data_IF_519383725317
#
_entry.id   IF_519383725317
#
_cell.length_a   1.000
_cell.length_b   1.000
_cell.length_c   1.000
_cell.angle_alpha   90.00
_cell.angle_beta   90.00
_cell.angle_gamma   90.00
#
_symmetry.space_group_name_H-M   'P 1'
#
loop_
_entity.id
_entity.type
_entity.pdbx_description
1 polymer ?
#
# COMPACT_ATOMS: atom_id res chain seq x y z
N UNK A 1 19.57 -40.75 33.23
CA UNK A 1 18.42 -40.80 32.75
C UNK A 1 17.96 -39.84 33.48
N UNK A 2 16.83 -39.06 32.81
CA UNK A 2 16.48 -37.59 34.13
C UNK A 2 15.35 -37.86 33.69
N UNK A 3 14.21 -38.08 35.17
CA UNK A 3 13.01 -38.19 35.15
C UNK A 3 12.38 -36.67 36.48
N UNK A 4 11.19 -36.58 36.38
CA UNK A 4 10.52 -35.62 37.39
C UNK A 4 10.90 -35.94 38.35
N UNK A 5 11.07 -35.52 39.56
CA UNK A 5 10.99 -35.92 41.15
C UNK A 5 9.71 -36.82 41.40
N UNK A 6 8.23 -35.87 41.12
CA UNK A 6 7.59 -36.63 41.62
C UNK A 6 6.93 -38.14 40.98
N UNK A 7 7.57 -38.60 39.87
CA UNK A 7 7.66 -40.04 38.95
C UNK A 7 9.30 -40.54 39.40
N UNK A 8 10.20 -40.60 40.11
CA UNK A 8 11.39 -40.72 40.50
C UNK A 8 11.11 -41.80 41.45
N UNK A 9 10.28 -42.59 42.64
CA UNK A 9 9.99 -44.10 42.55
C UNK A 9 9.08 -44.56 42.17
N UNK A 10 8.22 -44.39 41.22
CA UNK A 10 7.74 -45.12 40.39
C UNK A 10 8.59 -45.72 39.17
N UNK A 11 9.30 -45.05 38.62
CA UNK A 11 10.64 -45.28 37.55
C UNK A 11 11.63 -46.58 38.50
N UNK A 12 11.89 -46.39 39.69
CA UNK A 12 12.39 -47.53 40.15
C UNK A 12 11.78 -48.58 40.44
N UNK A 13 10.63 -48.47 40.86
CA UNK A 13 9.44 -49.77 40.98
C UNK A 13 9.58 -50.48 39.45
N UNK A 14 9.28 -49.45 38.43
CA UNK A 14 8.85 -50.13 37.20
C UNK A 14 10.45 -50.78 36.69
N UNK A 15 11.56 -50.58 36.96
CA UNK A 15 13.10 -50.47 35.90
C UNK A 15 13.64 -50.85 36.78
N UNK A 16 13.85 -51.91 38.18
CA UNK A 16 14.58 -51.96 39.20
C UNK A 16 16.10 -52.86 38.57
N UNK A 17 16.02 -53.52 37.62
CA UNK A 17 17.39 -54.04 37.17
C UNK A 17 18.13 -53.31 36.08
N UNK A 18 17.48 -51.88 36.10
CA UNK A 18 18.16 -50.78 35.20
C UNK A 18 18.63 -49.72 36.19
N UNK A 19 17.99 -49.29 37.18
CA UNK A 19 18.05 -48.35 38.29
C UNK A 19 18.22 -48.61 39.62
N UNK A 20 19.34 -48.45 40.44
CA UNK A 20 18.90 -48.60 41.79
C UNK A 20 19.05 -47.53 42.73
N UNK A 21 18.90 -46.05 42.30
CA UNK A 21 18.54 -45.18 43.71
C UNK A 21 18.30 -43.67 42.57
N UNK A 22 18.17 -42.66 42.93
CA UNK A 22 17.38 -41.58 42.52
C UNK A 22 18.18 -40.70 43.14
N UNK A 23 18.91 -39.77 42.61
CA UNK A 23 19.58 -38.36 43.49
C UNK A 23 19.09 -36.81 42.20
N UNK A 24 18.59 -36.39 43.31
CA UNK A 24 18.40 -34.74 42.46
C UNK A 24 19.31 -34.60 41.98
N UNK A 25 19.14 -33.83 40.70
CA UNK A 25 20.19 -33.38 39.98
C UNK A 25 21.35 -32.10 40.63
N UNK A 26 19.53 -30.88 41.41
CA UNK A 26 20.67 -29.90 42.03
C UNK A 26 20.75 -30.43 43.69
N UNK A 27 21.92 -30.33 44.54
CA UNK A 27 20.93 -30.37 45.71
C UNK A 27 19.94 -29.55 46.33
N UNK A 28 19.00 -29.67 47.32
CA UNK A 28 18.13 -28.93 47.50
C UNK A 28 18.86 -27.53 48.55
N UNK A 29 18.72 -26.39 48.14
CA UNK A 29 19.42 -25.45 48.99
C UNK A 29 18.92 -25.57 50.42
N UNK A 30 19.89 -25.32 51.44
CA UNK A 30 19.67 -25.09 53.11
C UNK A 30 17.92 -24.09 52.31
N UNK A 31 16.96 -24.27 53.24
CA UNK A 31 16.37 -22.88 53.05
C UNK A 31 16.98 -21.34 54.57
N UNK A 32 17.85 -20.49 53.18
CA UNK A 32 18.15 -19.77 53.94
C UNK A 32 16.92 -18.72 54.36
N UNK A 33 17.10 -18.56 55.57
CA UNK A 33 15.57 -17.23 55.55
C UNK A 33 16.26 -15.62 55.20
N UNK A 34 15.55 -15.66 53.89
CA UNK A 34 16.53 -14.79 53.24
C UNK A 34 16.59 -14.92 51.64
N UNK A 35 15.20 -15.32 51.51
CA UNK A 35 15.16 -15.36 49.40
C UNK A 35 14.45 -14.55 49.77
N UNK A 36 14.71 -12.78 49.25
CA UNK A 36 14.14 -11.61 48.60
C UNK A 36 13.08 -12.85 47.19
N UNK A 37 11.83 -13.03 47.55
CA UNK A 37 11.37 -13.24 45.98
C UNK A 37 11.59 -11.85 45.63
N UNK A 38 12.12 -12.00 44.52
CA UNK A 38 12.33 -10.47 43.70
C UNK A 38 11.16 -10.30 42.99
N UNK A 39 10.71 -9.45 43.49
CA UNK A 39 9.31 -8.57 43.00
C UNK A 39 9.03 -8.26 41.77
N UNK A 40 9.61 -8.84 41.12
CA UNK A 40 9.27 -8.39 39.27
C UNK A 40 8.71 -7.39 38.90
N UNK A 41 9.16 -5.65 39.14
CA UNK A 41 8.03 -4.68 38.80
C UNK A 41 7.67 -4.71 37.48
N UNK A 42 6.23 -5.17 37.67
CA UNK A 42 5.78 -5.52 36.26
C UNK A 42 5.87 -4.35 35.16
N UNK A 43 5.95 -3.78 34.35
CA UNK A 43 6.23 -2.75 33.64
C UNK A 43 4.20 -2.09 33.00
N UNK A 44 4.49 -0.95 32.66
CA UNK A 44 3.02 -0.45 32.28
C UNK A 44 3.60 -0.24 31.03
N UNK A 45 2.61 -1.15 29.83
CA UNK A 45 2.79 -1.21 28.34
C UNK A 45 1.72 0.16 28.08
N UNK A 46 2.36 1.02 26.96
CA UNK A 46 1.85 1.91 26.29
C UNK A 46 1.51 1.45 24.75
N UNK A 47 -0.06 1.98 24.68
CA UNK A 47 -0.67 1.79 22.96
C UNK A 47 -0.98 2.96 22.30
N UNK A 48 -0.94 2.96 21.26
CA UNK A 48 -0.63 4.18 19.97
C UNK A 48 -2.03 3.22 18.93
N UNK A 49 -2.71 4.17 18.81
CA UNK A 49 -3.84 3.72 17.65
C UNK A 49 -3.46 3.24 16.11
N UNK A 50 -2.74 3.83 15.23
CA UNK A 50 -2.48 3.83 14.06
C UNK A 50 -0.97 4.05 13.87
N UNK A 51 -0.90 3.95 12.26
CA UNK A 51 0.55 4.43 11.91
C UNK A 51 0.74 5.75 12.08
N UNK A 52 -0.29 6.78 11.76
CA UNK A 52 -0.29 8.10 11.59
C UNK A 52 0.26 8.63 13.09
N UNK A 53 -0.33 7.70 14.34
CA UNK A 53 0.00 8.12 15.82
C UNK A 53 1.33 7.68 16.53
N UNK A 54 1.80 6.72 15.66
CA UNK A 54 3.26 6.34 15.21
C UNK A 54 4.31 7.03 15.18
N UNK A 55 4.12 8.03 14.09
CA UNK A 55 5.06 8.93 13.17
C UNK A 55 5.16 10.15 14.23
N UNK A 56 3.80 10.52 14.72
CA UNK A 56 3.58 11.55 15.88
C UNK A 56 4.43 11.28 16.92
N UNK A 57 4.25 10.20 17.30
CA UNK A 57 5.54 9.83 18.33
C UNK A 57 6.87 9.83 18.13
N UNK A 58 7.27 9.47 17.72
CA UNK A 58 8.62 9.34 16.67
C UNK A 58 8.88 10.93 16.57
N UNK A 59 8.24 12.14 15.66
CA UNK A 59 8.62 13.07 15.75
C UNK A 59 9.04 13.58 17.01
N UNK A 60 7.63 13.23 18.10
CA UNK A 60 7.84 14.03 19.39
C UNK A 60 9.33 13.02 20.07
N UNK A 61 9.60 12.49 19.65
CA UNK A 61 10.72 11.60 20.51
C UNK A 61 12.07 12.16 19.90
N UNK A 62 11.93 12.99 19.00
CA UNK A 62 12.59 13.36 17.71
C UNK A 62 13.14 14.97 18.74
N UNK A 63 11.91 15.60 18.89
CA UNK A 63 11.84 16.63 19.12
C UNK A 63 12.40 17.07 20.62
N UNK A 64 12.30 15.67 21.63
CA UNK A 64 12.38 15.87 22.80
C UNK A 64 14.03 15.27 23.02
N UNK A 65 14.37 14.93 21.50
CA UNK A 65 15.51 13.96 21.65
C UNK A 65 15.84 12.64 22.96
N UNK A 66 14.74 12.06 23.34
CA UNK A 66 14.01 10.91 23.50
C UNK A 66 15.04 9.89 22.49
N UNK A 67 15.31 8.69 22.80
CA UNK A 67 15.58 7.74 21.94
C UNK A 67 15.10 6.87 21.67
N UNK A 68 14.21 6.38 20.23
CA UNK A 68 13.30 5.98 19.68
C UNK A 68 13.76 4.53 19.23
N UNK A 69 13.15 3.86 19.09
CA UNK A 69 13.65 2.22 18.77
C UNK A 69 12.05 1.40 18.30
N UNK A 70 12.63 0.92 17.26
CA UNK A 70 11.19 -0.13 16.17
C UNK A 70 12.08 -1.53 16.32
N UNK A 71 11.53 -2.68 16.28
CA UNK A 71 12.11 -3.68 16.27
C UNK A 71 11.30 -4.30 14.76
N UNK A 72 12.87 -4.45 13.59
CA UNK A 72 12.18 -5.03 12.92
C UNK A 72 13.60 -5.64 12.16
N UNK A 73 12.93 -7.33 11.98
CA UNK A 73 14.00 -8.49 12.53
C UNK A 73 15.11 -8.29 11.32
N UNK A 74 15.86 -7.45 11.03
CA UNK A 74 16.46 -7.10 10.16
C UNK A 74 17.83 -6.57 10.69
N UNK A 75 18.72 -7.12 11.10
CA UNK A 75 19.77 -5.95 11.82
C UNK A 75 21.02 -7.34 11.80
N UNK A 76 21.84 -6.99 10.55
CA UNK A 76 23.10 -7.69 10.49
C UNK A 76 24.48 -6.69 10.39
N UNK A 77 24.27 -5.78 11.56
CA UNK A 77 25.42 -4.61 11.62
C UNK A 77 24.98 -3.63 12.87
N UNK A 78 25.96 -3.53 14.19
CA UNK A 78 26.09 -3.52 15.15
C UNK A 78 24.99 -2.46 15.67
N UNK A 79 23.45 -2.94 16.29
CA UNK A 79 22.88 -1.99 17.42
C UNK A 79 23.88 -1.14 18.17
N UNK A 80 23.74 -0.24 18.25
CA UNK A 80 24.64 0.36 19.68
C UNK A 80 24.30 -0.53 20.72
N UNK A 81 25.58 -0.55 21.60
CA UNK A 81 24.94 -1.67 22.39
C UNK A 81 23.71 -1.47 23.24
N UNK A 82 22.85 -2.61 22.84
CA UNK A 82 21.60 -2.53 23.92
C UNK A 82 21.52 -2.04 25.18
N UNK A 83 22.51 -2.52 25.77
CA UNK A 83 23.36 -2.05 27.11
C UNK A 83 23.65 -0.40 27.62
N UNK A 84 23.64 0.51 26.59
CA UNK A 84 23.73 2.05 26.15
C UNK A 84 22.18 2.63 26.30
N UNK A 85 21.17 1.95 26.25
CA UNK A 85 19.81 2.68 25.80
C UNK A 85 19.75 2.30 27.60
N UNK A 86 19.54 1.47 28.37
CA UNK A 86 19.38 1.43 29.88
C UNK A 86 20.60 2.30 30.77
N UNK A 87 21.79 2.82 30.08
CA UNK A 87 22.47 3.92 30.62
C UNK A 87 21.87 5.37 30.10
N UNK A 88 21.12 5.34 28.93
CA UNK A 88 19.95 6.76 29.33
C UNK A 88 19.92 7.42 29.67
N UNK A 89 19.46 8.81 30.14
CA UNK A 89 19.28 9.53 31.25
C UNK A 89 18.09 9.86 30.96
N UNK A 90 17.00 9.36 30.08
CA UNK A 90 15.70 9.75 29.61
C UNK A 90 14.91 8.23 28.92
N UNK A 91 14.61 7.57 29.65
CA UNK A 91 14.05 6.88 28.97
C UNK A 91 13.58 6.62 27.88
N UNK A 92 14.20 5.16 26.88
CA UNK A 92 14.02 5.29 25.37
C UNK A 92 12.73 4.73 25.50
N UNK A 93 11.73 4.96 23.93
CA UNK A 93 10.67 4.41 23.66
C UNK A 93 11.02 3.39 22.76
N UNK A 94 10.31 2.00 23.11
CA UNK A 94 10.52 1.37 22.10
C UNK A 94 9.18 0.49 21.66
N UNK A 95 9.34 0.25 20.40
CA UNK A 95 8.20 -0.33 19.52
C UNK A 95 8.31 -1.47 19.44
N UNK A 96 7.21 -2.59 20.15
CA UNK A 96 7.34 -4.09 20.23
C UNK A 96 6.18 -4.79 19.07
N UNK A 97 5.50 -3.89 18.37
CA UNK A 97 4.55 -4.34 17.46
C UNK A 97 4.36 -5.43 16.79
N UNK A 98 5.77 -5.60 16.03
CA UNK A 98 6.06 -6.07 14.39
C UNK A 98 7.01 -7.34 15.43
N UNK A 99 7.55 -7.05 16.75
CA UNK A 99 7.79 -8.35 17.53
C UNK A 99 7.01 -9.38 17.72
N UNK A 100 5.99 -8.68 18.44
CA UNK A 100 4.96 -9.29 19.15
C UNK A 100 4.18 -9.95 17.95
N UNK A 101 3.81 -9.10 16.80
CA UNK A 101 2.61 -10.01 15.52
C UNK A 101 3.59 -11.12 15.25
N UNK A 102 4.81 -11.07 14.85
CA UNK A 102 5.81 -12.55 14.72
C UNK A 102 5.71 -13.57 15.38
N UNK A 103 5.73 -13.10 17.19
CA UNK A 103 5.51 -14.04 18.07
C UNK A 103 4.30 -14.64 18.10
N UNK A 104 3.34 -14.05 17.89
CA UNK A 104 1.91 -14.58 17.13
C UNK A 104 1.73 -15.53 16.14
N UNK A 105 2.29 -15.28 15.20
CA UNK A 105 2.26 -16.07 13.91
C UNK A 105 3.08 -17.73 13.84
N UNK A 106 2.92 -18.61 15.13
CA UNK A 106 3.77 -19.66 15.30
C UNK A 106 4.98 -19.38 15.70
N UNK A 107 5.80 -18.63 15.78
CA UNK A 107 7.34 -18.84 16.34
C UNK A 107 8.04 -18.49 17.78
N UNK A 108 7.74 -19.37 18.44
CA UNK A 108 7.98 -19.49 19.74
C UNK A 108 9.51 -19.19 19.86
N UNK A 109 10.35 -19.01 18.92
CA UNK A 109 11.86 -18.44 19.28
C UNK A 109 11.89 -16.62 19.92
N UNK A 110 10.96 -16.11 18.61
CA UNK A 110 10.67 -14.61 18.64
C UNK A 110 10.03 -14.41 20.21
N UNK A 111 9.34 -15.16 20.60
CA UNK A 111 9.13 -14.29 21.86
C UNK A 111 9.70 -14.56 23.07
N UNK A 112 10.44 -15.76 23.33
CA UNK A 112 11.72 -16.01 23.71
C UNK A 112 12.63 -14.62 23.92
N UNK A 113 12.94 -14.37 22.76
CA UNK A 113 13.36 -12.96 22.27
C UNK A 113 12.87 -12.13 22.66
N UNK A 114 12.07 -11.67 22.95
CA UNK A 114 11.33 -10.82 23.38
C UNK A 114 11.16 -10.52 24.43
N UNK A 115 11.41 -11.76 25.18
CA UNK A 115 11.51 -11.94 27.03
C UNK A 115 12.64 -11.38 27.40
N UNK A 116 14.08 -11.90 26.64
CA UNK A 116 15.37 -11.13 26.82
C UNK A 116 15.02 -10.14 26.66
N UNK A 117 14.89 -9.58 25.59
CA UNK A 117 14.96 -8.05 25.30
C UNK A 117 14.32 -7.05 26.48
N UNK A 118 12.84 -7.55 26.60
CA UNK A 118 11.95 -6.93 27.64
C UNK A 118 12.87 -7.00 29.43
N UNK A 119 13.37 -7.93 29.49
CA UNK A 119 14.26 -7.93 30.99
C UNK A 119 15.61 -7.30 30.78
N UNK A 120 16.27 -6.64 29.39
CA UNK A 120 17.43 -6.06 29.26
C UNK A 120 17.47 -4.82 29.47
N UNK A 121 15.97 -4.10 29.36
CA UNK A 121 15.75 -2.69 29.19
C UNK A 121 14.61 -2.21 30.49
N UNK A 122 15.32 -1.99 31.54
CA UNK A 122 15.19 -2.16 32.27
C UNK A 122 14.13 -0.50 32.60
N UNK A 123 14.69 0.54 32.24
CA UNK A 123 14.60 2.11 31.76
C UNK A 123 13.60 2.30 30.89
N UNK A 124 12.65 1.45 30.11
CA UNK A 124 12.12 1.98 29.04
C UNK A 124 10.84 1.89 28.38
N UNK A 125 10.52 2.53 27.87
CA UNK A 125 8.91 3.15 27.36
C UNK A 125 8.70 2.28 26.26
N UNK A 126 7.61 0.71 26.69
CA UNK A 126 7.32 -0.09 25.67
C UNK A 126 5.80 0.64 25.02
N UNK A 127 5.94 0.35 24.17
CA UNK A 127 4.79 1.11 22.66
C UNK A 127 4.67 0.02 22.20
N UNK A 128 3.02 -0.46 21.65
CA UNK A 128 2.74 -1.34 20.69
C UNK A 128 1.15 -0.94 19.92
N UNK A 129 0.88 -1.31 18.83
CA UNK A 129 -0.07 -1.05 18.62
C UNK A 129 -1.51 -1.24 18.97
N UNK A 130 -2.52 -0.47 19.35
CA UNK A 130 -3.62 -1.16 20.32
C UNK A 130 -4.66 -1.73 20.30
N UNK A 131 -4.00 -3.08 18.88
CA UNK A 131 -4.94 -4.01 18.64
C UNK A 131 -4.42 -5.31 19.06
N UNK A 132 -3.07 -5.13 19.14
CA UNK A 132 -1.88 -6.23 19.97
C UNK A 132 -1.76 -5.75 21.53
N UNK A 133 -2.46 -5.22 21.98
CA UNK A 133 -2.24 -4.92 23.79
C UNK A 133 -2.71 -5.90 24.51
N UNK A 134 -3.84 -6.14 24.27
CA UNK A 134 -3.94 -7.43 24.95
C UNK A 134 -3.51 -8.54 24.52
N UNK A 135 -2.93 -8.54 23.47
CA UNK A 135 -2.51 -10.19 22.70
C UNK A 135 -0.34 -9.55 23.79
N UNK A 136 -0.61 -8.80 23.94
CA UNK A 136 0.78 -9.01 24.49
C UNK A 136 0.74 -9.14 26.08
N UNK A 137 -0.39 -8.84 27.05
CA UNK A 137 -0.69 -9.07 28.29
C UNK A 137 -0.98 -10.44 28.77
N UNK A 138 -1.83 -11.20 27.60
CA UNK A 138 -1.64 -12.32 27.43
C UNK A 138 -0.55 -13.20 27.49
N UNK A 139 0.31 -13.14 26.77
CA UNK A 139 1.55 -14.05 25.96
C UNK A 139 3.00 -13.30 26.95
N UNK A 140 2.69 -11.67 27.65
CA UNK A 140 4.01 -11.73 28.44
C UNK A 140 3.53 -11.23 30.01
N UNK A 141 2.74 -12.33 30.64
CA UNK A 141 1.57 -11.23 31.90
C UNK A 141 3.08 -11.48 33.22
N UNK A 142 3.87 -11.89 32.73
CA UNK A 142 4.69 -11.73 33.86
C UNK A 142 5.86 -10.16 33.77
N UNK A 143 5.92 -9.43 33.11
CA UNK A 143 6.67 -8.16 32.16
C UNK A 143 5.43 -7.14 32.28
N UNK A 144 4.23 -7.25 31.92
CA UNK A 144 3.13 -5.94 31.54
C UNK A 144 1.90 -6.79 32.77
N UNK A 145 1.95 -5.51 33.61
CA UNK A 145 0.67 -5.17 34.04
C UNK A 145 -0.56 -5.13 33.16
N UNK A 146 -0.54 -3.81 32.80
CA UNK A 146 -1.63 -3.39 32.02
C UNK A 146 -1.11 -2.70 30.82
N UNK A 147 -2.12 -2.29 29.91
CA UNK A 147 -1.64 -1.31 28.68
C UNK A 147 -2.29 0.52 28.81
N UNK A 148 -2.24 0.70 28.75
CA UNK A 148 -2.44 2.47 28.75
C UNK A 148 -2.23 2.99 27.22
N UNK A 149 -3.14 4.19 27.33
CA UNK A 149 -2.66 5.01 25.62
C UNK A 149 -1.62 5.59 26.27
N UNK A 150 -0.51 5.98 25.21
CA UNK A 150 0.59 6.85 25.28
C UNK A 150 0.58 7.98 25.44
N UNK A 151 -0.62 8.94 25.53
CA UNK A 151 -1.32 10.01 25.68
C UNK A 151 -1.16 10.46 27.12
N UNK A 152 -1.60 9.34 27.93
CA UNK A 152 -1.21 9.34 29.29
C UNK A 152 0.26 9.90 29.66
N UNK A 153 1.27 9.59 29.03
CA UNK A 153 2.27 9.91 29.16
C UNK A 153 2.95 10.88 28.73
N UNK A 154 2.62 11.22 27.03
CA UNK A 154 2.46 12.24 26.83
C UNK A 154 1.18 13.00 26.28
N UNK A 155 0.51 13.93 26.62
CA UNK A 155 -1.01 14.68 26.88
C UNK A 155 -1.47 15.38 25.54
N UNK A 156 0.14 15.99 24.84
CA UNK A 156 0.53 16.78 23.73
C UNK A 156 0.17 15.96 22.62
N UNK A 157 0.44 15.16 22.78
CA UNK A 157 -0.28 13.73 21.37
C UNK A 157 -1.34 13.57 21.15
N UNK A 158 -2.67 13.98 22.24
CA UNK A 158 -3.73 14.27 22.22
C UNK A 158 -4.53 15.78 21.88
N UNK A 159 -5.22 15.89 20.80
CA UNK A 159 -6.08 16.91 20.45
C UNK A 159 -4.63 17.86 19.51
N UNK A 160 -5.38 16.99 18.32
CA UNK A 160 -6.13 17.49 17.38
C UNK A 160 -7.26 16.76 17.14
N UNK A 161 -8.27 17.68 17.60
CA UNK A 161 -9.49 17.64 16.99
C UNK A 161 -9.64 17.77 15.21
N UNK A 162 -8.72 16.20 14.51
CA UNK A 162 -9.35 15.52 13.04
C UNK A 162 -10.36 16.02 12.75
N UNK A 163 -11.00 17.35 12.48
CA UNK A 163 -12.23 17.10 11.82
C UNK A 163 -12.23 15.36 11.03
N UNK A 164 -12.90 14.64 10.91
CA UNK A 164 -12.08 13.16 10.83
C UNK A 164 -12.19 13.44 9.39
N UNK A 165 -10.81 13.28 8.92
CA UNK A 165 -10.45 13.13 7.46
C UNK A 165 -11.26 11.60 7.29
N UNK A 166 -12.40 11.91 7.21
CA UNK A 166 -12.74 10.43 6.92
C UNK A 166 -11.68 9.45 6.31
N UNK A 167 -11.21 8.22 7.15
CA UNK A 167 -9.93 7.75 6.33
C UNK A 167 -10.69 7.23 4.76
N UNK A 168 -9.92 7.89 4.09
CA UNK A 168 -10.66 8.14 2.46
C UNK A 168 -10.52 6.08 2.02
N UNK A 169 -11.41 6.60 2.10
CA UNK A 169 -12.06 4.84 1.70
C UNK A 169 -11.67 4.49 0.43
N UNK A 170 -11.60 3.24 0.31
CA UNK A 170 -11.03 2.55 -0.84
C UNK A 170 -12.56 2.20 -1.85
N UNK A 171 -12.99 2.57 -3.02
CA UNK A 171 -13.75 2.88 -3.23
C UNK A 171 -13.28 2.12 -4.86
N UNK A 172 -14.05 0.81 -4.88
CA UNK A 172 -14.07 0.05 -6.27
C UNK A 172 -15.47 -0.14 -7.64
N UNK A 173 -15.46 0.20 -8.35
CA UNK A 173 -16.61 -0.17 -9.63
C UNK A 173 -17.03 -0.74 -9.27
N UNK A 174 -17.14 -2.33 -8.51
CA UNK A 174 -17.59 -3.21 -8.52
C UNK A 174 -18.58 -2.92 -7.04
N UNK A 175 -18.23 -1.84 -5.55
CA UNK A 175 -19.12 -1.68 -5.03
C UNK A 175 -20.34 -0.39 -5.53
N UNK A 176 -20.65 -0.05 -7.03
CA UNK A 176 -21.18 0.23 -7.21
C UNK A 176 -22.94 -0.33 -7.68
N UNK A 177 -23.86 0.22 -7.49
CA UNK A 177 -25.31 -0.74 -8.19
C UNK A 177 -25.30 -0.05 -9.32
N UNK A 178 -26.85 -0.38 -9.85
CA UNK A 178 -27.03 0.03 -11.26
C UNK A 178 -26.81 1.38 -12.03
N UNK A 179 -27.71 1.80 -11.07
CA UNK A 179 -27.78 3.26 -11.64
C UNK A 179 -26.59 4.11 -10.83
N UNK A 180 -25.67 4.17 -10.40
CA UNK A 180 -24.60 4.63 -10.32
C UNK A 180 -23.60 4.05 -11.17
N UNK A 181 -23.63 2.72 -11.84
CA UNK A 181 -22.96 2.21 -13.10
C UNK A 181 -23.17 3.32 -14.33
N UNK A 182 -24.67 3.44 -14.51
CA UNK A 182 -24.69 4.42 -15.57
C UNK A 182 -24.58 5.50 -15.55
N UNK A 183 -24.80 6.31 -14.32
CA UNK A 183 -23.83 7.60 -14.15
C UNK A 183 -22.28 7.52 -14.31
N UNK A 184 -21.58 6.48 -13.81
CA UNK A 184 -20.41 6.13 -14.10
C UNK A 184 -20.06 6.20 -15.96
N UNK A 185 -21.08 5.43 -15.82
CA UNK A 185 -20.76 5.11 -18.01
C UNK A 185 -21.15 6.95 -18.53
N UNK A 186 -22.13 7.36 -17.85
CA UNK A 186 -22.45 9.13 -18.79
C UNK A 186 -21.06 10.12 -18.32
N UNK A 187 -20.66 9.86 -17.28
CA UNK A 187 -19.84 10.39 -16.70
C UNK A 187 -18.14 10.22 -17.50
N UNK A 188 -17.80 8.87 -17.62
CA UNK A 188 -16.69 8.77 -18.82
C UNK A 188 -16.95 8.91 -19.94
N UNK A 189 -17.98 8.58 -20.47
CA UNK A 189 -18.03 8.78 -21.95
C UNK A 189 -18.07 10.62 -22.41
N UNK A 190 -18.20 11.45 -21.36
CA UNK A 190 -18.25 12.63 -21.59
C UNK A 190 -16.83 12.85 -21.43
N UNK A 191 -16.15 12.61 -20.60
CA UNK A 191 -15.04 12.85 -19.91
C UNK A 191 -13.60 12.15 -21.28
N UNK A 192 -13.96 11.36 -21.28
CA UNK A 192 -12.91 10.72 -22.60
C UNK A 192 -13.47 11.18 -24.13
N UNK A 193 -12.75 11.99 -24.73
CA UNK A 193 -13.03 12.31 -26.17
C UNK A 193 -12.69 11.62 -27.18
N UNK A 194 -13.73 11.17 -27.99
CA UNK A 194 -13.20 10.32 -29.16
C UNK A 194 -13.14 8.95 -28.72
N UNK A 195 -12.51 8.02 -29.03
CA UNK A 195 -12.26 6.47 -29.06
C UNK A 195 -14.06 5.76 -29.12
N UNK A 196 -15.02 5.86 -29.64
CA UNK A 196 -16.30 5.49 -29.53
C UNK A 196 -16.42 4.04 -29.60
N UNK A 197 -15.63 3.07 -30.43
CA UNK A 197 -15.49 1.70 -30.37
C UNK A 197 -15.07 1.23 -28.87
N UNK A 198 -13.77 2.09 -28.45
CA UNK A 198 -13.38 2.05 -27.11
C UNK A 198 -14.20 1.76 -26.09
N UNK A 199 -14.68 2.89 -25.96
CA UNK A 199 -16.32 2.84 -25.14
C UNK A 199 -17.07 2.38 -25.05
N UNK A 200 -17.59 1.69 -26.40
CA UNK A 200 -18.76 0.45 -26.26
C UNK A 200 -18.39 -0.94 -25.55
N UNK A 201 -17.18 -0.90 -26.07
CA UNK A 201 -16.83 -2.45 -25.77
C UNK A 201 -15.76 -2.10 -24.18
N UNK A 202 -15.46 -0.81 -23.51
CA UNK A 202 -15.04 -0.85 -21.87
C UNK A 202 -16.24 -1.11 -21.08
N UNK A 203 -17.37 0.04 -21.26
CA UNK A 203 -18.82 -0.22 -20.71
C UNK A 203 -19.26 -1.12 -20.78
N UNK A 204 -19.54 -2.10 -21.68
CA UNK A 204 -19.53 -3.68 -21.72
C UNK A 204 -18.93 -4.41 -20.55
N UNK A 205 -17.71 -4.38 -20.68
CA UNK A 205 -16.85 -5.03 -19.98
C UNK A 205 -17.03 -4.63 -18.70
N UNK A 206 -17.23 -3.46 -18.16
CA UNK A 206 -17.39 -2.98 -16.33
C UNK A 206 -18.67 -3.66 -16.67
N UNK A 207 -19.30 -3.49 -17.24
CA UNK A 207 -21.14 -4.13 -16.77
C UNK A 207 -21.17 -5.36 -16.51
N UNK A 208 -20.49 -6.00 -17.51
CA UNK A 208 -19.88 -7.79 -17.14
C UNK A 208 -19.32 -7.74 -15.71
N UNK A 209 -18.36 -6.93 -15.63
CA UNK A 209 -17.16 -7.39 -14.50
C UNK A 209 -17.97 -7.21 -12.87
N UNK A 210 -18.40 -6.01 -13.18
CA UNK A 210 -19.77 -5.80 -11.66
C UNK A 210 -20.20 -7.36 -11.47
N UNK A 211 -21.08 -7.88 -12.36
CA UNK A 211 -22.18 -8.95 -12.36
C UNK A 211 -20.94 -9.89 -12.04
N UNK A 212 -19.78 -10.46 -12.72
CA UNK A 212 -18.76 -11.66 -12.73
C UNK A 212 -18.29 -11.20 -11.08
N UNK A 213 -18.28 -10.25 -10.78
CA UNK A 213 -16.93 -10.17 -9.32
C UNK A 213 -18.02 -10.48 -8.29
N UNK A 214 -19.07 -9.95 -8.22
CA UNK A 214 -20.48 -9.94 -7.39
C UNK A 214 -20.43 -11.50 -6.79
N UNK A 215 -20.53 -12.27 -7.85
CA UNK A 215 -20.63 -13.62 -7.89
C UNK A 215 -18.94 -14.59 -7.65
N UNK A 216 -17.99 -13.66 -7.64
CA UNK A 216 -16.84 -14.27 -7.37
C UNK A 216 -16.07 -15.05 -8.66
N UNK A 217 -16.58 -15.17 -9.97
CA UNK A 217 -15.92 -15.77 -11.07
C UNK A 217 -15.01 -14.52 -11.31
N UNK A 218 -15.03 -13.10 -11.63
CA UNK A 218 -13.94 -12.98 -12.18
C UNK A 218 -13.66 -11.45 -10.98
N UNK A 219 -12.23 -11.52 -10.44
CA UNK A 219 -11.58 -10.49 -9.21
C UNK A 219 -11.32 -9.26 -10.34
N UNK A 220 -10.17 -9.23 -11.22
CA UNK A 220 -10.02 -7.83 -11.66
C UNK A 220 -10.57 -8.04 -12.93
N UNK A 221 -10.68 -6.91 -13.35
CA UNK A 221 -10.87 -6.46 -14.78
C UNK A 221 -9.37 -5.86 -15.13
N UNK A 222 -9.39 -6.59 -16.15
CA UNK A 222 -7.82 -6.53 -17.08
C UNK A 222 -7.76 -6.00 -18.22
N UNK A 223 -7.44 -4.81 -18.72
CA UNK A 223 -7.81 -3.79 -19.97
C UNK A 223 -6.57 -3.20 -20.47
N UNK A 224 -5.85 -3.68 -21.70
CA UNK A 224 -4.62 -3.43 -22.86
C UNK A 224 -4.86 -2.22 -23.72
N UNK A 225 -4.30 -1.43 -23.54
CA UNK A 225 -4.67 -0.47 -24.37
C UNK A 225 -3.48 -0.14 -25.02
N UNK A 226 -3.76 -0.30 -26.67
CA UNK A 226 -2.33 -0.29 -27.84
C UNK A 226 -2.68 1.39 -28.36
N UNK A 227 -1.59 1.70 -28.58
CA UNK A 227 -1.18 3.01 -29.77
C UNK A 227 0.19 3.84 -29.48
N UNK A 228 0.16 4.79 -30.48
CA UNK A 228 1.26 6.14 -30.24
C UNK A 228 1.36 6.58 -28.50
N UNK A 229 2.10 7.29 -28.24
CA UNK A 229 2.10 8.57 -27.40
C UNK A 229 1.20 9.49 -27.02
N UNK A 230 0.79 9.75 -26.12
CA UNK A 230 -0.13 10.92 -26.07
C UNK A 230 -1.53 10.80 -26.57
N UNK A 231 -2.41 9.70 -27.38
CA UNK A 231 -3.37 9.86 -27.44
C UNK A 231 -4.58 9.38 -26.46
N UNK A 232 -4.26 9.65 -24.75
CA UNK A 232 -5.15 9.61 -24.21
C UNK A 232 -5.59 7.72 -23.20
N UNK A 233 -4.49 7.44 -23.54
CA UNK A 233 -4.35 5.60 -22.81
C UNK A 233 -4.97 5.98 -21.04
N UNK A 234 -3.28 6.76 -20.88
CA UNK A 234 -3.35 6.75 -19.59
C UNK A 234 -4.55 7.85 -18.80
N UNK A 235 -5.09 8.25 -19.74
CA UNK A 235 -6.66 8.91 -19.38
C UNK A 235 -7.21 8.56 -18.51
N UNK A 236 -7.56 7.27 -19.51
CA UNK A 236 -8.77 6.44 -19.27
C UNK A 236 -8.33 5.82 -17.92
N UNK A 237 -7.28 5.54 -17.26
CA UNK A 237 -7.38 4.75 -15.99
C UNK A 237 -8.15 6.72 -14.76
N UNK A 238 -7.03 7.82 -15.07
CA UNK A 238 -7.13 8.99 -14.46
C UNK A 238 -9.17 9.20 -14.11
N UNK A 239 -9.66 9.26 -15.08
CA UNK A 239 -11.39 9.15 -15.41
C UNK A 239 -11.27 8.46 -14.62
N UNK A 240 -11.13 7.48 -14.53
CA UNK A 240 -12.33 6.41 -13.58
C UNK A 240 -11.63 6.61 -12.02
N UNK A 241 -10.36 6.89 -11.98
CA UNK A 241 -9.91 7.21 -10.55
C UNK A 241 -10.93 8.53 -10.23
N UNK A 242 -10.88 9.70 -11.04
CA UNK A 242 -11.39 11.07 -10.67
C UNK A 242 -13.06 10.88 -10.29
N UNK A 243 -13.94 9.62 -10.94
CA UNK A 243 -15.02 9.30 -10.43
C UNK A 243 -14.85 8.21 -9.43
N UNK A 244 -14.08 7.57 -9.14
CA UNK A 244 -14.20 6.66 -7.64
C UNK A 244 -13.76 7.66 -6.47
N UNK A 245 -12.31 8.11 -6.31
CA UNK A 245 -11.95 8.83 -5.60
C UNK A 245 -11.09 10.14 -6.09
N UNK A 246 -11.81 11.45 -6.44
CA UNK A 246 -11.61 12.51 -6.54
C UNK A 246 -9.98 13.27 -5.97
N UNK A 247 -10.66 12.89 -4.76
CA UNK A 247 -9.18 13.52 -3.67
C UNK A 247 -7.79 12.79 -3.68
N UNK A 248 -7.78 11.67 -4.46
CA UNK A 248 -6.57 10.80 -4.25
C UNK A 248 -5.98 11.07 -5.25
N UNK A 249 -4.49 10.29 -5.08
CA UNK A 249 -3.43 10.14 -6.00
C UNK A 249 -3.91 9.06 -7.24
N UNK A 250 -3.79 8.86 -8.69
CA UNK A 250 -3.53 7.57 -9.20
C UNK A 250 -2.65 6.51 -8.69
N UNK A 251 -2.95 5.30 -8.53
CA UNK A 251 -1.60 4.73 -8.25
C UNK A 251 -1.39 4.29 -9.82
N UNK A 252 -0.44 5.06 -10.31
CA UNK A 252 0.52 4.56 -11.55
C UNK A 252 1.79 3.86 -11.59
N UNK A 253 2.62 2.70 -12.36
CA UNK A 253 3.53 2.43 -12.35
C UNK A 253 4.15 2.24 -13.50
N UNK A 254 5.71 2.75 -14.15
CA UNK A 254 5.67 2.98 -15.07
C UNK A 254 7.13 1.98 -15.35
N UNK A 255 6.51 0.71 -15.87
CA UNK A 255 8.07 -0.07 -16.75
C UNK A 255 9.37 0.73 -17.34
N UNK A 256 8.92 2.04 -17.98
CA UNK A 256 10.13 2.66 -18.86
C UNK A 256 11.16 2.53 -17.60
N UNK A 257 10.89 3.23 -16.41
CA UNK A 257 12.02 3.44 -15.26
C UNK A 257 12.51 2.38 -14.87
N UNK A 258 11.75 1.58 -14.82
CA UNK A 258 12.62 -0.13 -14.65
C UNK A 258 13.90 -0.49 -15.10
N UNK A 259 14.85 -0.82 -14.23
CA UNK A 259 15.95 -1.78 -14.68
C UNK A 259 15.39 -3.15 -15.25
N UNK A 260 15.62 -3.84 -16.34
CA UNK A 260 14.91 -4.81 -16.85
C UNK A 260 15.50 -6.49 -15.52
N UNK A 261 16.67 -5.97 -14.76
CA UNK A 261 16.94 -6.73 -13.92
C UNK A 261 16.56 -7.12 -12.67
N UNK A 262 15.90 -5.52 -12.50
CA UNK A 262 15.17 -5.62 -11.10
C UNK A 262 13.95 -5.04 -10.94
N UNK A 263 13.24 -5.14 -12.18
CA UNK A 263 11.85 -4.58 -12.12
C UNK A 263 11.28 -5.08 -11.23
N UNK A 264 10.97 -6.35 -11.05
CA UNK A 264 10.00 -7.10 -10.03
C UNK A 264 10.31 -6.64 -8.73
N UNK A 265 11.83 -6.57 -7.99
CA UNK A 265 12.07 -6.11 -6.64
C UNK A 265 11.59 -4.60 -6.84
N UNK A 266 11.27 -3.95 -7.80
CA UNK A 266 10.62 -2.52 -7.70
C UNK A 266 9.78 -2.66 -7.32
N UNK A 267 8.74 -3.45 -8.29
CA UNK A 267 7.02 -3.49 -8.10
C UNK A 267 7.00 -3.97 -6.82
N UNK A 268 7.29 -5.03 -6.25
CA UNK A 268 6.77 -6.03 -5.06
C UNK A 268 8.16 -5.36 -3.75
N UNK A 269 9.04 -5.36 -4.35
CA UNK A 269 10.24 -5.06 -3.28
C UNK A 269 10.97 -6.24 -3.32
N UNK A 270 12.29 -6.00 -2.79
CA UNK A 270 13.63 -7.20 -2.34
C UNK A 270 12.84 -7.80 -1.42
N UNK A 271 13.33 -9.04 -1.71
CA UNK A 271 13.33 -10.49 -0.16
C UNK A 271 13.99 -9.81 0.81
N UNK A 272 14.06 -9.72 1.73
CA UNK A 272 14.27 -9.87 2.98
C UNK A 272 15.80 -10.28 2.96
N UNK A 273 17.05 -9.58 2.83
CA UNK A 273 18.39 -9.67 3.22
C UNK A 273 19.28 -9.26 2.15
N UNK A 274 18.54 -8.39 0.98
CA UNK A 274 18.94 -7.80 0.04
C UNK A 274 19.56 -6.65 0.96
N UNK A 275 20.39 -5.72 0.29
CA UNK A 275 21.01 -4.21 0.59
C UNK A 275 19.76 -3.65 -0.09
N UNK A 276 18.98 -2.38 0.61
CA UNK A 276 18.38 -2.07 -0.11
C UNK A 276 16.73 -2.14 0.19
N UNK A 277 16.35 -3.17 1.22
CA UNK A 277 15.36 -3.81 1.33
C UNK A 277 13.67 -2.36 1.34
N UNK A 278 13.74 -1.91 0.57
CA UNK A 278 12.36 -1.09 0.07
C UNK A 278 10.90 -1.63 0.44
N UNK A 279 9.87 -1.19 0.68
CA UNK A 279 8.74 -1.68 0.42
C UNK A 279 8.61 -1.35 -1.43
N UNK A 280 8.09 -2.53 -2.04
CA UNK A 280 7.25 -2.31 -3.41
C UNK A 280 6.64 -0.96 -3.77
N UNK A 281 6.67 -0.86 -5.17
CA UNK A 281 6.32 1.03 -5.36
C UNK A 281 5.09 0.53 -5.57
N UNK A 282 4.45 -0.53 -6.12
CA UNK A 282 2.92 -1.31 -6.27
C UNK A 282 2.41 -0.77 -4.70
N UNK A 283 2.40 -1.59 -3.69
CA UNK A 283 2.00 -1.55 -2.09
C UNK A 283 2.05 -0.07 -1.89
N UNK A 284 2.97 0.83 -1.77
CA UNK A 284 2.88 2.40 -1.48
C UNK A 284 2.21 3.33 -2.26
N UNK A 285 1.50 2.73 -3.84
CA UNK A 285 0.70 3.39 -4.39
C UNK A 285 -0.81 2.69 -3.86
N UNK A 286 -0.98 1.65 -4.16
CA UNK A 286 -2.18 1.24 -4.06
C UNK A 286 -2.95 2.07 -2.53
N UNK A 287 -1.79 1.66 -1.75
CA UNK A 287 -1.97 2.93 -0.25
C UNK A 287 -2.62 4.11 0.37
N UNK A 288 -1.54 4.53 -1.07
CA UNK A 288 -2.06 6.44 -1.31
C UNK A 288 -3.43 6.54 -2.13
N UNK A 289 -3.81 5.69 -3.10
CA UNK A 289 -4.47 5.38 -4.22
C UNK A 289 -5.92 5.50 -3.54
N UNK A 290 -6.20 4.70 -2.93
CA UNK A 290 -7.75 4.10 -2.34
C UNK A 290 -8.89 4.77 -3.53
N UNK A 291 -8.38 4.34 -4.79
CA UNK A 291 -9.16 3.96 -5.74
C UNK A 291 -8.87 2.76 -6.49
N UNK A 292 -9.50 1.74 -6.70
CA UNK A 292 -10.03 0.38 -7.21
C UNK A 292 -9.40 0.63 -8.57
N UNK A 293 -8.45 1.27 -9.10
CA UNK A 293 -8.13 1.29 -10.50
C UNK A 293 -6.10 1.54 -10.32
N UNK A 294 -5.59 0.85 -11.27
CA UNK A 294 -4.14 1.19 -11.23
C UNK A 294 -4.08 0.95 -12.95
N UNK A 295 -2.43 1.85 -13.27
CA UNK A 295 -2.38 1.98 -14.06
C UNK A 295 -0.61 1.31 -14.27
N UNK A 296 -0.36 0.47 -15.47
CA UNK A 296 0.43 -0.20 -15.59
C UNK A 296 1.10 0.27 -17.06
N UNK A 297 1.72 1.61 -16.84
CA UNK A 297 2.57 2.14 -17.94
C UNK A 297 4.20 1.53 -18.62
N UNK A 298 3.78 1.58 -20.04
CA UNK A 298 4.76 1.05 -20.93
C UNK A 298 5.72 -0.64 -20.43
N UNK A 299 4.20 -1.03 -20.77
CA UNK A 299 3.87 -2.85 -20.20
C UNK A 299 5.08 -3.28 -21.10
N UNK A 300 5.19 -3.17 -22.28
CA UNK A 300 5.92 -3.63 -23.40
C UNK A 300 7.33 -3.62 -22.67
N UNK A 301 7.91 -3.12 -21.77
CA UNK A 301 9.29 -3.05 -21.47
C UNK A 301 9.24 -3.72 -20.20
N UNK A 302 8.51 -4.41 -20.08
CA UNK A 302 8.58 -5.30 -18.91
C UNK A 302 9.20 -6.76 -19.33
N UNK A 303 9.95 -7.89 -18.35
CA UNK A 303 10.12 -8.91 -18.36
C UNK A 303 9.53 -10.21 -17.92
N UNK A 304 9.48 -11.32 -18.20
CA UNK A 304 9.23 -12.60 -18.06
C UNK A 304 8.76 -12.77 -16.36
N UNK A 305 9.58 -12.06 -15.27
CA UNK A 305 9.17 -12.36 -14.02
C UNK A 305 7.78 -11.41 -13.90
N UNK A 306 8.27 -10.00 -14.27
CA UNK A 306 6.78 -8.91 -14.57
C UNK A 306 5.78 -10.23 -15.00
N UNK A 307 5.28 -10.05 -15.95
CA UNK A 307 4.66 -10.83 -16.84
C UNK A 307 4.09 -12.29 -15.97
N UNK A 308 4.97 -13.00 -14.91
CA UNK A 308 4.09 -14.41 -14.19
C UNK A 308 3.66 -13.83 -13.06
N UNK A 309 4.01 -12.61 -12.56
CA UNK A 309 3.02 -11.71 -11.02
C UNK A 309 2.48 -11.28 -11.73
N UNK A 310 1.78 -10.56 -13.01
CA UNK A 310 0.83 -10.20 -13.01
C UNK A 310 -0.11 -11.31 -13.84
N UNK A 311 0.46 -12.49 -14.17
CA UNK A 311 -0.60 -13.47 -14.32
C UNK A 311 -1.28 -14.22 -12.89
N UNK A 312 -0.70 -14.11 -11.84
CA UNK A 312 -0.60 -15.25 -10.74
C UNK A 312 -1.90 -13.74 -9.92
N UNK A 313 -1.34 -12.37 -9.55
CA UNK A 313 -2.17 -11.49 -9.75
C UNK A 313 -3.86 -11.30 -10.14
N UNK A 314 -3.55 -11.37 -11.52
CA UNK A 314 -5.15 -11.67 -12.27
C UNK A 314 -5.71 -12.87 -12.23
N UNK A 315 -5.45 -13.91 -11.73
CA UNK A 315 -6.23 -15.14 -11.44
C UNK A 315 -6.39 -15.27 -10.07
N UNK A 316 -5.63 -14.80 -9.04
CA UNK A 316 -6.15 -14.65 -7.32
C UNK A 316 -6.27 -13.59 -6.75
N UNK A 317 -6.48 -12.63 -7.28
CA UNK A 317 -7.03 -10.87 -7.50
C UNK A 317 -5.90 -10.48 -6.18
N UNK A 318 -5.24 -10.87 -5.68
CA UNK A 318 -4.10 -10.60 -4.74
C UNK A 318 -2.79 -10.95 -4.73
N UNK A 319 -2.15 -10.14 -4.01
CA UNK A 319 -0.61 -10.55 -4.23
C UNK A 319 0.09 -10.41 -2.43
N UNK A 320 1.20 -11.30 -2.44
CA UNK A 320 2.07 -10.53 -1.54
C UNK A 320 3.31 -10.06 -1.45
N UNK A 321 4.06 -8.89 -0.75
CA UNK A 321 4.95 -8.37 -0.96
C UNK A 321 6.23 -9.50 -0.27
N UNK A 322 7.34 -8.78 -0.80
CA UNK A 322 8.57 -9.27 -0.59
C UNK A 322 8.72 -9.02 1.44
N UNK A 323 7.63 -8.56 2.15
CA UNK A 323 7.57 -8.01 3.33
C UNK A 323 6.97 -8.93 4.01
N UNK A 324 6.09 -9.61 3.27
CA UNK A 324 5.03 -10.80 3.53
C UNK A 324 3.90 -9.99 3.56
N UNK A 325 3.73 -8.49 2.81
CA UNK A 325 2.37 -7.99 3.41
C UNK A 325 1.47 -8.39 2.20
N UNK A 326 0.04 -8.71 2.47
CA UNK A 326 -0.74 -9.21 1.60
C UNK A 326 -1.59 -7.99 1.23
N UNK A 327 -1.97 -7.68 -0.09
CA UNK A 327 -2.50 -6.64 -0.84
C UNK A 327 -3.68 -7.10 -1.47
N UNK A 328 -4.99 -7.15 -1.26
CA UNK A 328 -6.21 -7.56 -2.08
C UNK A 328 -7.18 -6.32 -3.16
N UNK A 329 -6.83 -6.96 -4.09
CA UNK A 329 -7.22 -5.90 -5.66
C UNK A 329 -8.67 -6.45 -6.01
N UNK A 330 -9.38 -7.48 -5.38
CA UNK A 330 -10.63 -7.56 -5.59
C UNK A 330 -11.47 -6.70 -6.07
N UNK A 331 -12.09 -6.46 -7.32
CA UNK A 331 -12.78 -5.35 -7.78
C UNK A 331 -12.14 -4.24 -8.27
N UNK A 332 -10.90 -4.50 -8.13
CA UNK A 332 -9.65 -3.34 -9.13
C UNK A 332 -9.88 -3.47 -10.73
N UNK A 333 -10.04 -1.90 -11.42
CA UNK A 333 -9.56 -2.29 -13.19
C UNK A 333 -8.14 -2.35 -12.73
N UNK A 334 -7.30 -2.69 -13.67
CA UNK A 334 -6.03 -3.01 -13.91
C UNK A 334 -5.83 -2.34 -15.42
N UNK A 335 -5.26 -1.37 -15.36
CA UNK A 335 -5.41 -0.52 -17.16
C UNK A 335 -3.54 -0.85 -17.54
N UNK A 336 -3.23 -1.35 -18.03
CA UNK A 336 -2.40 -1.45 -19.28
C UNK A 336 -1.77 -0.69 -20.15
N UNK A 337 -0.98 0.02 -20.39
CA UNK A 337 -0.49 0.66 -21.59
C UNK A 337 0.74 0.56 -22.17
N UNK A 338 0.59 0.84 -23.44
CA UNK A 338 1.77 0.41 -24.48
C UNK A 338 2.06 1.36 -25.51
N UNK A 339 2.90 1.27 -26.26
CA UNK A 339 3.41 1.98 -27.23
C UNK A 339 3.40 1.12 -28.59
N UNK A 340 3.72 0.10 -28.08
CA UNK A 340 2.64 -1.20 -29.27
C UNK A 340 2.01 -0.35 -30.29
N UNK A 341 2.32 -0.33 -31.63
CA UNK A 341 1.09 0.29 -32.56
C UNK A 341 -0.34 -0.67 -32.92
N UNK A 342 0.24 -1.67 -33.26
CA UNK A 342 -0.77 -2.98 -33.64
C UNK A 342 -0.81 -4.21 -32.51
N UNK A 343 -2.17 -4.58 -32.86
CA UNK A 343 -2.49 -5.96 -32.57
C UNK A 343 -1.68 -7.19 -33.20
N UNK A 344 -1.02 -7.33 -33.89
CA UNK A 344 0.54 -8.27 -34.41
C UNK A 344 1.23 -7.73 -34.08
N UNK A 345 2.11 -6.58 -33.60
CA UNK A 345 3.00 -6.11 -32.70
C UNK A 345 2.80 -6.77 -30.73
N UNK A 346 1.45 -6.66 -30.89
CA UNK A 346 0.87 -7.09 -29.13
C UNK A 346 1.04 -8.41 -28.98
N UNK A 347 0.32 -9.18 -29.82
CA UNK A 347 0.56 -11.04 -29.80
C UNK A 347 2.17 -11.72 -30.16
N UNK A 348 2.99 -10.47 -30.88
CA UNK A 348 4.62 -11.52 -30.74
C UNK A 348 5.26 -10.59 -29.28
N UNK A 349 4.88 -9.30 -28.90
CA UNK A 349 5.32 -9.10 -27.53
C UNK A 349 4.58 -9.65 -26.22
N UNK A 350 4.06 -9.98 -26.09
CA UNK A 350 2.88 -10.35 -24.89
C UNK A 350 2.77 -11.68 -24.60
N UNK A 351 3.11 -12.30 -23.80
CA UNK A 351 2.89 -13.68 -24.01
C UNK A 351 1.66 -14.46 -23.89
N UNK A 352 1.36 -15.35 -24.64
CA UNK A 352 -0.13 -16.26 -24.91
C UNK A 352 -1.15 -16.43 -23.66
N UNK A 353 0.04 -16.41 -23.03
CA UNK A 353 -0.57 -17.11 -21.07
C UNK A 353 -1.18 -15.99 -20.50
N UNK A 354 -0.68 -14.42 -20.98
CA UNK A 354 -0.82 -13.50 -20.45
C UNK A 354 -2.04 -13.03 -21.23
N UNK A 355 -1.94 -13.00 -22.62
CA UNK A 355 -3.00 -12.44 -23.32
C UNK A 355 -4.34 -13.43 -23.28
N UNK A 356 -4.52 -14.80 -22.33
CA UNK A 356 -5.67 -15.38 -22.28
C UNK A 356 -6.25 -14.76 -21.01
N UNK A 357 -5.59 -14.17 -19.87
CA UNK A 357 -5.83 -13.33 -19.04
C UNK A 357 -6.34 -11.66 -19.12
N UNK A 358 -6.28 -11.46 -20.61
CA UNK A 358 -6.73 -9.64 -20.48
C UNK A 358 -8.16 -9.63 -20.89
N UNK A 359 -9.12 -9.19 -20.22
CA UNK A 359 -10.63 -9.01 -20.50
C UNK A 359 -10.85 -8.03 -22.06
N UNK A 360 -9.50 -7.21 -21.94
CA UNK A 360 -10.06 -6.06 -22.91
C UNK A 360 -8.92 -5.60 -23.71
N UNK A 361 -8.59 -6.24 -25.29
CA UNK A 361 -7.46 -5.67 -25.71
C UNK A 361 -7.78 -4.05 -26.57
N UNK A 362 -7.88 -3.01 -27.04
CA UNK A 362 -8.21 -2.27 -27.46
C UNK A 362 -6.95 -1.23 -28.35
N UNK A 363 -6.91 -0.71 -29.71
CA UNK A 363 -5.90 0.02 -29.62
C UNK A 363 -6.59 1.19 -30.07
N UNK A 364 -6.11 2.53 -29.94
CA UNK A 364 -5.99 3.83 -29.31
C UNK A 364 -5.65 4.11 -30.94
N UNK A 365 -6.36 4.97 -31.45
CA UNK A 365 -5.81 5.42 -32.88
C UNK A 365 -5.94 7.33 -32.97
N UNK A 366 -5.06 7.92 -33.31
CA UNK A 366 -5.09 9.50 -33.31
C UNK A 366 -6.51 9.82 -33.72
N UNK A 367 -7.05 11.01 -33.15
CA UNK A 367 -8.37 11.69 -32.78
C UNK A 367 -8.57 12.32 -34.83
N UNK A 368 -9.48 12.25 -35.09
CA UNK A 368 -10.17 12.39 -36.39
C UNK A 368 -10.27 14.42 -35.88
N UNK A 369 -9.98 14.98 -36.95
CA UNK A 369 -9.90 16.71 -36.53
C UNK A 369 -11.34 16.85 -35.65
N UNK A 370 -12.29 16.47 -36.40
CA UNK A 370 -13.55 16.57 -35.55
C UNK A 370 -13.64 16.27 -34.13
N UNK A 371 -12.85 15.50 -33.58
CA UNK A 371 -12.97 14.89 -32.21
C UNK A 371 -11.89 15.32 -31.64
N UNK A 372 -10.65 16.22 -32.51
CA UNK A 372 -9.78 17.05 -32.18
C UNK A 372 -10.11 18.43 -31.69
N UNK A 373 -11.09 19.01 -32.63
CA UNK A 373 -11.74 20.21 -32.36
C UNK A 373 -12.68 20.17 -30.57
N UNK A 374 -13.43 18.84 -31.23
CA UNK A 374 -14.45 18.67 -29.48
C UNK A 374 -13.72 18.21 -27.87
N UNK A 375 -12.25 18.04 -28.25
CA UNK A 375 -11.34 17.97 -27.31
C UNK A 375 -10.66 19.32 -26.85
N UNK A 376 -10.40 20.10 -27.57
CA UNK A 376 -10.05 21.95 -27.84
C UNK A 376 -11.57 21.92 -26.59
N UNK A 377 -12.63 22.26 -27.15
CA UNK A 377 -13.48 22.78 -27.03
C UNK A 377 -13.89 22.40 -25.70
N UNK A 378 -13.63 20.90 -25.15
CA UNK A 378 -13.74 20.31 -23.43
C UNK A 378 -12.60 20.98 -22.75
N UNK A 379 -11.26 20.64 -23.48
CA UNK A 379 -10.32 21.22 -22.70
C UNK A 379 -10.26 23.12 -22.36
N UNK A 380 -10.96 23.96 -23.03
CA UNK A 380 -10.95 25.10 -22.73
C UNK A 380 -12.09 25.21 -21.67
N UNK A 381 -13.15 24.74 -21.82
CA UNK A 381 -14.35 24.78 -20.48
C UNK A 381 -13.92 24.43 -19.45
N UNK A 382 -12.96 23.51 -19.22
CA UNK A 382 -12.62 22.56 -17.88
C UNK A 382 -11.48 23.77 -17.56
N UNK A 383 -10.74 24.52 -18.30
CA UNK A 383 -10.00 26.05 -17.61
C UNK A 383 -10.55 27.36 -16.99
N UNK A 384 -11.86 27.42 -18.20
CA UNK A 384 -12.60 28.69 -17.65
C UNK A 384 -13.27 28.37 -16.28
N UNK A 385 -13.58 26.60 -16.28
CA UNK A 385 -14.84 26.21 -14.58
C UNK A 385 -13.20 26.54 -13.48
N UNK A 386 -11.97 26.32 -14.10
CA UNK A 386 -10.89 26.00 -12.85
C UNK A 386 -10.51 27.27 -12.74
N UNK A 387 -10.14 28.08 -13.83
CA UNK A 387 -9.78 29.87 -13.96
C UNK A 387 -10.78 30.30 -13.22
N UNK A 388 -12.20 30.21 -12.80
CA UNK A 388 -13.13 31.26 -12.80
C UNK A 388 -13.59 32.38 -11.90
N UNK A 389 -12.50 32.42 -11.27
CA UNK A 389 -12.45 33.81 -10.72
C UNK A 389 -11.69 34.88 -10.96
N UNK A 390 -10.11 34.12 -12.37
CA UNK A 390 -9.90 35.32 -13.04
C UNK A 390 -10.75 35.59 -14.30
N UNK A 391 -11.10 34.44 -14.93
CA UNK A 391 -12.05 34.57 -15.96
C UNK A 391 -13.34 35.44 -16.00
N UNK A 392 -13.85 35.47 -14.46
CA UNK A 392 -14.79 36.61 -13.80
C UNK A 392 -14.69 38.42 -14.47
N UNK A 393 -13.22 38.12 -14.22
CA UNK A 393 -12.77 39.78 -14.55
C UNK A 393 -13.20 40.24 -16.11
N UNK A 394 -13.56 38.91 -17.34
CA UNK A 394 -13.99 39.34 -18.09
C UNK A 394 -15.27 38.88 -18.89
N UNK A 395 -15.79 39.47 -19.88
CA UNK A 395 -17.10 39.03 -20.48
C UNK A 395 -16.70 37.79 -21.76
N UNK A 396 -16.92 36.77 -21.10
CA UNK A 396 -16.37 35.58 -22.02
C UNK A 396 -17.71 35.45 -23.19
N UNK A 397 -17.43 36.08 -24.36
CA UNK A 397 -18.48 36.20 -25.71
C UNK A 397 -17.92 35.00 -26.33
N UNK A 398 -19.05 34.44 -27.31
CA UNK A 398 -18.47 33.60 -28.53
C UNK A 398 -17.10 33.72 -29.12
N UNK A 399 -16.95 35.21 -29.30
CA UNK A 399 -15.70 35.23 -30.33
C UNK A 399 -14.57 34.76 -29.45
N UNK A 400 -14.95 35.16 -28.29
CA UNK A 400 -13.77 35.05 -27.32
C UNK A 400 -13.05 33.08 -27.25
N UNK A 401 -14.35 32.75 -27.45
CA UNK A 401 -14.20 31.21 -27.21
C UNK A 401 -13.34 30.54 -28.98
N UNK A 402 -14.01 31.25 -29.92
CA UNK A 402 -13.61 30.53 -30.91
C UNK A 402 -12.19 31.72 -30.98
N UNK A 403 -11.65 32.43 -30.58
CA UNK A 403 -10.65 32.65 -30.57
C UNK A 403 -9.89 31.87 -29.63
N UNK A 404 -9.96 31.49 -28.81
CA UNK A 404 -9.24 30.71 -27.68
C UNK A 404 -9.26 29.37 -28.27
N UNK A 405 -10.02 29.08 -28.55
CA UNK A 405 -10.21 27.36 -29.90
C UNK A 405 -9.90 27.17 -30.65
N UNK A 406 -9.18 28.96 -31.92
CA UNK A 406 -8.18 28.42 -32.53
C UNK A 406 -6.75 28.08 -32.49
N UNK A 407 -6.76 26.97 -32.78
CA UNK A 407 -5.54 26.39 -32.47
C UNK A 407 -5.22 25.34 -33.72
N UNK A 408 -3.71 25.25 -34.02
CA UNK A 408 -3.46 24.37 -35.36
C UNK A 408 -3.12 23.19 -34.20
N UNK A 409 -3.69 22.15 -34.55
CA UNK A 409 -3.57 20.75 -34.41
C UNK A 409 -4.06 19.82 -35.89
N UNK A 410 -4.21 20.09 -36.59
CA UNK A 410 -3.97 19.35 -37.93
C UNK A 410 -3.20 18.38 -38.40
N UNK A 411 -1.52 18.75 -37.83
CA UNK A 411 -0.71 18.04 -38.14
C UNK A 411 -0.09 17.11 -36.53
N UNK A 412 -1.08 17.67 -35.25
CA UNK A 412 -0.58 16.83 -34.25
C UNK A 412 -1.49 15.70 -33.66
N UNK A 413 -1.26 14.84 -33.62
CA UNK A 413 -2.17 13.62 -32.96
C UNK A 413 -1.58 13.44 -31.78
N UNK A 414 -0.68 13.85 -30.93
CA UNK A 414 -0.58 13.98 -29.51
C UNK A 414 -1.02 15.21 -28.86
N UNK A 415 -2.52 14.21 -28.08
CA UNK A 415 -3.26 15.39 -27.37
C UNK A 415 -2.42 15.92 -26.03
N UNK A 416 -1.42 15.47 -25.62
CA UNK A 416 -0.61 16.32 -24.43
C UNK A 416 -0.26 17.37 -25.08
N UNK A 417 -0.10 17.55 -26.17
CA UNK A 417 0.81 18.86 -26.95
C UNK A 417 -0.20 19.61 -27.73
N UNK A 418 -1.67 19.39 -27.92
CA UNK A 418 -2.47 20.10 -28.16
C UNK A 418 -2.67 21.07 -26.33
N UNK A 419 -3.17 19.87 -25.53
CA UNK A 419 -3.50 20.52 -24.49
C UNK A 419 -2.32 21.38 -24.14
N UNK A 420 -1.10 21.60 -24.49
CA UNK A 420 0.15 22.36 -23.97
C UNK A 420 -0.40 24.00 -24.30
N UNK A 421 -0.52 23.50 -25.88
CA UNK A 421 -1.02 24.89 -26.46
C UNK A 421 -1.59 25.87 -26.21
N UNK A 422 -3.54 25.01 -25.70
CA UNK A 422 -4.36 25.43 -25.08
C UNK A 422 -4.07 26.03 -23.81
N UNK A 423 -3.25 25.65 -23.15
CA UNK A 423 -2.82 26.04 -21.80
C UNK A 423 -1.83 27.39 -21.96
N UNK A 424 -1.23 27.38 -22.98
CA UNK A 424 -0.43 29.01 -23.14
C UNK A 424 -1.34 29.86 -24.01
N UNK A 425 -2.35 29.48 -24.52
CA UNK A 425 -3.29 30.64 -25.18
C UNK A 425 -3.91 31.43 -23.87
N UNK A 426 -4.42 30.18 -23.08
CA UNK A 426 -5.33 30.71 -21.97
C UNK A 426 -4.75 32.12 -20.93
N UNK A 427 -3.32 31.12 -20.37
CA UNK A 427 -2.35 31.86 -19.94
C UNK A 427 -2.32 33.36 -20.39
N UNK A 428 -1.78 33.67 -21.67
CA UNK A 428 -1.52 34.93 -22.69
C UNK A 428 -2.75 35.66 -22.38
N UNK A 429 -4.20 34.74 -22.68
CA UNK A 429 -5.18 36.04 -22.76
C UNK A 429 -5.59 36.23 -21.05
N UNK A 430 -5.37 35.59 -20.01
CA UNK A 430 -5.92 36.38 -18.72
C UNK A 430 -4.33 36.90 -18.00
N UNK A 431 -3.46 37.15 -19.13
CA UNK A 431 -1.73 38.12 -18.79
C UNK A 431 -2.59 39.55 -19.54
N UNK A 432 -3.38 39.56 -20.31
CA UNK A 432 -3.47 40.81 -20.82
C UNK A 432 -4.62 41.48 -20.04
#
# INVERSE_FOLDING_TARGET
MIVREDLSERALNHFPFVFDKCYPIYPKPAMESGDTIHTVSRKRLYTYSNNAHLERIIELAIQRNIPFFTFNQATKRPNPELSDLDKSRIAPIVDITTMIRAALSNNAHILYFAEQLIDMLSNTIFIVQQDSGDDVLQNLPLYFESHADIITLYPELGIEKVSATEEIRLRRITDYNAVQLEEFFEFFSVNLIGHGEFKDRFLRAVRNFSKLNRIKEEKILSIFLLGGSGLGKTEVARIIKNYLNAETSLAKINFGNYSSHDALNSLIGSPAGYVGCESGELGVKLQKSKAGVIVCDEFEKTTRPVFNFFLELLEDGSFTDSLTREYDLDGYIIVFTSNLKTAEEFYRVIPPELQSRLDLICEFKPLSLREKGTFVDFQLRKYIEKLSDEFAKYEITPEIIEELSNVDYHNNDNLRDIKRIIEQKVIEFLNV
#
